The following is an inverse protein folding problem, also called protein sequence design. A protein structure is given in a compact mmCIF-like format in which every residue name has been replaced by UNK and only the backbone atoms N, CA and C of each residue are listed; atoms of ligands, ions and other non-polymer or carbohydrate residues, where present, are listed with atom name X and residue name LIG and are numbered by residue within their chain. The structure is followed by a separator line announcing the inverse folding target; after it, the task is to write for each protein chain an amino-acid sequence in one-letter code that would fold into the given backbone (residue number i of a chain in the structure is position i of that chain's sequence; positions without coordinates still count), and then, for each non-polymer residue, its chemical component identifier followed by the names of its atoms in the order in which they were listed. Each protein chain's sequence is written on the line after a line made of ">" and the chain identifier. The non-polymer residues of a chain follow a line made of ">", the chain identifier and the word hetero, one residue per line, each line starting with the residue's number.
data_IF_019444610055
#
_entry.id   IF_019444610055
#
_cell.length_a   1.000
_cell.length_b   1.000
_cell.length_c   1.000
_cell.angle_alpha   90.00
_cell.angle_beta   90.00
_cell.angle_gamma   90.00
#
_symmetry.space_group_name_H-M   'P 1'
#
loop_
_entity.id
_entity.type
_entity.pdbx_description
1 polymer ?
#
# COMPACT_ATOMS: atom_id res chain seq x y z
N UNK A 1 15.91 12.90 19.62
CA UNK A 1 15.47 11.86 18.68
C UNK A 1 14.52 10.71 19.26
N UNK A 2 13.29 11.60 18.87
CA UNK A 2 11.90 10.64 19.81
C UNK A 2 11.59 9.15 18.96
N UNK A 3 11.09 7.96 19.34
CA UNK A 3 10.55 7.04 18.69
C UNK A 3 9.33 7.09 17.64
N UNK A 4 8.75 8.36 17.74
CA UNK A 4 7.86 8.76 17.04
C UNK A 4 7.93 9.73 16.13
N UNK A 5 9.48 10.08 15.78
CA UNK A 5 10.43 10.74 14.42
C UNK A 5 10.80 9.20 13.70
N UNK A 6 11.30 8.38 14.40
CA UNK A 6 11.65 7.19 13.24
C UNK A 6 10.73 6.17 13.09
N UNK A 7 9.27 6.57 13.21
CA UNK A 7 8.32 6.13 12.94
C UNK A 7 7.49 7.00 11.80
N UNK A 8 7.88 8.26 11.80
CA UNK A 8 7.29 9.35 10.68
C UNK A 8 7.85 9.00 9.15
N UNK A 9 9.65 8.27 9.45
CA UNK A 9 10.20 7.75 8.74
C UNK A 9 10.22 6.61 7.97
N UNK A 10 9.62 5.40 9.12
CA UNK A 10 8.78 4.48 8.61
C UNK A 10 7.53 4.40 8.16
N UNK A 11 6.63 5.25 8.00
CA UNK A 11 5.58 5.67 7.60
C UNK A 11 5.57 5.53 5.54
N UNK A 12 6.60 6.10 5.45
CA UNK A 12 7.47 6.24 4.11
C UNK A 12 8.20 4.79 3.72
N UNK A 13 9.05 4.04 4.85
CA UNK A 13 9.26 2.74 4.50
C UNK A 13 8.69 1.46 4.89
N UNK A 14 7.39 1.61 5.16
CA UNK A 14 6.32 0.72 5.10
C UNK A 14 6.24 0.55 3.54
N UNK A 15 5.79 2.05 3.02
CA UNK A 15 4.63 1.55 1.92
C UNK A 15 6.28 1.45 0.66
N UNK A 16 7.21 2.26 0.70
CA UNK A 16 8.42 2.82 -0.26
C UNK A 16 9.38 1.71 -0.58
N UNK A 17 9.51 0.72 0.71
CA UNK A 17 10.46 -0.38 0.11
C UNK A 17 11.85 -0.51 -0.30
N UNK A 18 12.47 -1.33 0.72
CA UNK A 18 13.46 -1.90 0.34
C UNK A 18 14.41 -2.69 1.71
N UNK A 19 13.83 -3.73 2.13
CA UNK A 19 14.65 -4.56 3.33
C UNK A 19 14.16 -6.09 2.94
N UNK A 20 15.40 -6.52 3.76
CA UNK A 20 15.06 -8.19 3.49
C UNK A 20 14.25 -9.17 4.37
N UNK A 21 14.04 -10.36 4.23
CA UNK A 21 12.96 -11.06 5.24
C UNK A 21 13.42 -10.95 6.87
N UNK A 22 14.85 -10.83 7.23
CA UNK A 22 14.77 -10.36 8.61
C UNK A 22 14.38 -8.95 8.87
N UNK A 23 14.74 -8.16 7.92
CA UNK A 23 14.22 -6.27 8.21
C UNK A 23 12.62 -6.71 8.48
N UNK A 24 11.57 -7.85 7.42
CA UNK A 24 10.14 -7.87 8.05
C UNK A 24 10.30 -8.59 9.34
N UNK A 25 11.25 -9.55 9.27
CA UNK A 25 10.96 -10.32 11.11
C UNK A 25 11.15 -9.11 11.96
N UNK A 26 11.75 -8.47 11.82
CA UNK A 26 12.35 -7.49 12.68
C UNK A 26 11.37 -6.45 13.27
N UNK A 27 10.74 -5.48 11.73
CA UNK A 27 9.66 -4.57 12.06
C UNK A 27 8.22 -5.05 12.94
N UNK A 28 8.14 -6.54 11.94
CA UNK A 28 7.08 -7.12 13.12
C UNK A 28 6.94 -7.10 14.26
N UNK A 29 8.52 -7.68 15.02
CA UNK A 29 8.98 -7.57 16.51
C UNK A 29 8.79 -6.17 16.74
N UNK A 30 9.29 -5.25 16.07
CA UNK A 30 9.44 -3.60 16.76
C UNK A 30 7.94 -3.40 17.10
N UNK A 31 6.73 -3.55 16.03
CA UNK A 31 5.53 -3.05 16.03
C UNK A 31 4.82 -3.47 16.79
N UNK A 32 4.80 -5.10 17.49
CA UNK A 32 4.54 -5.59 18.68
C UNK A 32 5.30 -5.62 19.87
N UNK A 33 6.61 -4.59 19.93
CA UNK A 33 7.34 -4.74 20.96
C UNK A 33 6.34 -2.57 21.75
N UNK A 34 6.04 -2.29 20.72
CA UNK A 34 4.74 -1.27 21.38
C UNK A 34 3.75 -1.33 22.08
N UNK A 35 3.68 -0.68 22.57
CA UNK A 35 2.64 -0.61 23.90
C UNK A 35 1.21 -0.58 23.09
N UNK A 36 -0.07 -1.29 23.54
CA UNK A 36 -1.44 -1.44 22.32
C UNK A 36 -1.74 -0.08 22.14
N UNK A 37 -1.37 1.03 22.86
CA UNK A 37 -1.96 2.53 23.10
C UNK A 37 -1.38 3.25 21.46
N UNK A 38 0.36 2.68 21.76
CA UNK A 38 1.05 3.34 20.45
C UNK A 38 0.78 2.51 19.06
N UNK A 39 0.25 1.36 19.24
CA UNK A 39 0.46 1.09 18.36
C UNK A 39 -0.85 1.53 17.99
N UNK A 40 -2.37 1.77 18.30
CA UNK A 40 -3.45 1.93 17.84
C UNK A 40 -3.02 3.69 17.15
N UNK A 41 -2.50 4.37 18.20
CA UNK A 41 -2.39 5.91 17.34
C UNK A 41 -1.56 5.58 15.79
N UNK A 42 -0.48 4.81 15.81
CA UNK A 42 -0.13 4.60 14.18
C UNK A 42 -0.67 4.39 13.50
N UNK A 43 -1.81 3.27 14.06
CA UNK A 43 -3.21 3.01 12.68
C UNK A 43 -4.24 4.19 12.54
N UNK A 44 -4.22 4.78 13.97
CA UNK A 44 -5.07 6.20 13.64
C UNK A 44 -4.49 6.93 12.52
N UNK A 45 -3.16 7.40 12.85
CA UNK A 45 -2.18 8.06 12.01
C UNK A 45 -2.02 7.87 10.62
N UNK A 46 -2.08 6.46 10.66
CA UNK A 46 -1.93 5.89 8.86
C UNK A 46 -3.45 5.58 8.47
N UNK A 47 -4.50 5.95 9.42
CA UNK A 47 -6.12 5.56 8.87
C UNK A 47 -6.31 4.14 8.51
N UNK A 48 -5.73 3.24 9.31
CA UNK A 48 -5.89 1.96 9.45
C UNK A 48 -6.26 1.14 10.28
N UNK A 49 -7.20 0.78 10.60
CA UNK A 49 -7.76 -0.63 11.74
C UNK A 49 -5.90 -1.40 11.94
N UNK A 50 -6.19 -1.30 13.25
CA UNK A 50 -5.02 -2.40 14.00
C UNK A 50 -4.53 -3.35 13.28
N UNK A 51 -5.78 -3.90 13.01
CA UNK A 51 -5.74 -5.13 12.14
C UNK A 51 -5.43 -4.89 10.60
N UNK A 52 -5.92 -3.91 9.96
CA UNK A 52 -5.18 -3.71 8.74
C UNK A 52 -3.33 -3.19 9.03
N UNK A 53 -3.19 -2.25 10.11
CA UNK A 53 -1.67 -2.16 9.94
C UNK A 53 -1.36 -3.61 10.23
N UNK A 54 -1.63 -4.57 10.56
CA UNK A 54 -0.86 -6.03 11.14
C UNK A 54 -0.66 -6.74 10.26
N UNK A 55 -1.88 -6.72 9.35
CA UNK A 55 -1.42 -7.01 8.09
C UNK A 55 -0.58 -6.74 6.66
N UNK A 56 -0.65 -5.85 6.73
CA UNK A 56 0.49 -4.45 5.70
C UNK A 56 2.00 -4.79 6.69
N UNK A 57 2.46 -4.89 7.91
CA UNK A 57 3.54 -4.83 8.21
C UNK A 57 3.75 -6.65 8.26
N UNK A 58 2.98 -8.05 8.29
CA UNK A 58 3.12 -8.89 7.48
C UNK A 58 3.20 -9.34 6.46
N UNK A 59 2.31 -8.60 5.37
CA UNK A 59 2.70 -8.75 4.03
C UNK A 59 3.60 -8.10 3.34
N UNK A 60 5.00 -6.75 4.14
CA UNK A 60 5.71 -6.28 3.70
C UNK A 60 5.96 -5.44 2.70
N UNK A 61 6.77 -4.78 2.39
CA UNK A 61 7.30 -3.55 1.53
C UNK A 61 6.85 -3.76 -0.15
N UNK A 62 6.99 -5.11 -0.36
CA UNK A 62 6.19 -6.12 -1.99
C UNK A 62 4.93 -6.19 -2.17
N UNK A 63 4.32 -6.24 -0.71
CA UNK A 63 2.61 -6.37 -0.92
C UNK A 63 1.60 -5.79 -1.79
N UNK A 64 2.11 -4.51 -2.45
CA UNK A 64 0.88 -3.67 -2.90
C UNK A 64 1.68 -2.72 -4.49
N UNK A 65 3.22 -3.71 -4.74
CA UNK A 65 3.69 -3.05 -5.97
C UNK A 65 3.06 -3.20 -7.21
N UNK A 66 2.06 -4.18 -7.41
CA UNK A 66 1.06 -3.92 -8.29
C UNK A 66 0.59 -2.88 -8.58
N UNK A 67 0.14 -1.94 -7.22
CA UNK A 67 -1.18 -0.84 -6.78
C UNK A 67 -0.70 0.20 -7.83
N UNK A 68 0.98 0.58 -7.92
CA UNK A 68 1.87 1.71 -8.49
C UNK A 68 1.98 1.32 -10.34
N UNK A 69 1.93 -0.31 -10.45
CA UNK A 69 2.13 -0.51 -11.91
C UNK A 69 0.51 -0.38 -12.69
N UNK A 70 -0.60 -0.37 -12.14
CA UNK A 70 -1.89 -0.31 -12.51
C UNK A 70 -2.19 0.84 -12.76
N UNK A 71 -1.54 1.75 -11.74
CA UNK A 71 -1.26 3.61 -12.06
C UNK A 71 -0.80 3.89 -13.05
N UNK A 72 0.44 3.72 -12.92
CA UNK A 72 1.28 4.06 -14.64
C UNK A 72 0.67 3.48 -15.74
N UNK A 73 0.08 1.91 -15.46
CA UNK A 73 -0.59 1.34 -16.95
C UNK A 73 -2.07 2.39 -17.25
N UNK A 74 -2.41 2.89 -16.65
CA UNK A 74 -3.46 4.02 -16.36
C UNK A 74 -3.22 5.46 -16.89
N UNK A 75 -1.72 5.66 -16.61
CA UNK A 75 -1.12 7.34 -17.00
C UNK A 75 -1.60 7.93 -16.00
N UNK A 76 -1.18 7.26 -14.32
CA UNK A 76 -2.11 7.75 -13.57
C UNK A 76 -0.50 8.05 -12.85
N UNK A 77 0.22 9.73 -12.76
CA UNK A 77 1.53 9.46 -12.05
C UNK A 77 1.63 9.50 -10.24
N UNK A 78 1.88 8.12 -9.96
CA UNK A 78 2.00 7.54 -8.75
C UNK A 78 2.39 8.77 -7.57
N UNK A 79 3.20 9.81 -7.93
CA UNK A 79 4.12 11.09 -6.60
C UNK A 79 3.29 11.90 -6.87
N UNK A 80 2.49 12.24 -7.58
CA UNK A 80 1.35 13.07 -8.10
C UNK A 80 0.08 12.44 -7.00
N UNK A 81 -0.12 11.37 -6.58
CA UNK A 81 -1.49 11.08 -6.14
C UNK A 81 -0.20 10.74 -4.75
N UNK A 82 0.41 10.42 -4.31
CA UNK A 82 1.27 10.45 -2.93
C UNK A 82 1.31 11.63 -2.27
N UNK A 83 1.40 12.82 -3.30
CA UNK A 83 1.72 14.42 -2.88
C UNK A 83 0.17 14.54 -2.76
N UNK A 84 -0.69 14.57 -3.26
CA UNK A 84 -2.27 15.30 -3.09
C UNK A 84 -3.39 14.31 -3.00
N UNK A 85 -2.96 13.30 -2.75
CA UNK A 85 -3.90 12.01 -2.34
C UNK A 85 -3.77 11.01 -1.25
N UNK A 86 -2.39 11.20 -0.01
CA UNK A 86 -1.76 10.85 0.58
C UNK A 86 -2.72 8.91 1.10
N UNK A 87 -4.06 9.60 1.45
CA UNK A 87 -4.73 8.87 2.08
C UNK A 87 -5.29 7.82 1.24
N UNK A 88 -5.74 8.63 0.11
CA UNK A 88 -6.08 7.58 -1.41
C UNK A 88 -5.61 6.89 -1.22
N UNK A 89 -4.28 7.03 -1.34
CA UNK A 89 -2.93 6.28 -2.10
C UNK A 89 -2.55 4.78 -0.72
N UNK A 90 -3.05 5.20 0.63
CA UNK A 90 -2.81 4.40 1.14
C UNK A 90 -4.03 3.32 1.57
N UNK A 91 -5.17 3.85 1.18
CA UNK A 91 -6.24 2.93 0.78
C UNK A 91 -5.87 1.87 -0.12
N UNK A 92 -5.75 1.85 -1.15
CA UNK A 92 -5.14 1.05 -2.32
C UNK A 92 -4.38 0.84 -2.07
N UNK A 93 -2.99 0.96 -1.22
CA UNK A 93 -2.03 -0.01 -0.87
C UNK A 93 -2.69 -0.86 0.16
N UNK A 94 -3.05 -0.62 1.32
CA UNK A 94 -3.63 -1.83 1.96
C UNK A 94 -4.96 -2.86 1.88
N UNK A 95 -5.43 -2.06 0.24
CA UNK A 95 -6.38 -2.99 -0.15
C UNK A 95 -5.83 -3.95 -1.22
N UNK A 96 -4.71 -3.63 -1.95
CA UNK A 96 -4.06 -3.85 -2.66
C UNK A 96 -2.95 -5.20 -2.24
N UNK A 97 -2.72 -4.82 -0.87
CA UNK A 97 -1.96 -5.46 -0.31
C UNK A 97 -2.54 -6.91 0.48
N UNK A 98 -3.25 -6.78 0.73
CA UNK A 98 -4.94 -8.02 1.37
C UNK A 98 -5.62 -8.86 -0.25
N UNK A 99 -5.28 -7.95 -1.52
CA UNK A 99 -6.04 -8.85 -2.52
C UNK A 99 -5.39 -10.19 -2.71
N UNK A 100 -6.51 -11.18 -2.62
CA UNK A 100 -6.09 -12.80 -3.43
C UNK A 100 -5.71 -12.99 -4.91
N UNK A 101 -6.11 -11.53 -5.53
CA UNK A 101 -5.97 -11.75 -7.08
C UNK A 101 -4.70 -11.44 -8.10
N UNK A 102 -3.90 -11.65 -6.90
CA UNK A 102 -2.49 -10.87 -7.27
C UNK A 102 -1.97 -11.40 -8.38
N UNK A 103 -2.31 -13.16 -8.93
CA UNK A 103 -1.45 -13.54 -10.30
C UNK A 103 -2.50 -13.10 -11.11
N UNK A 104 -3.44 -12.56 -11.17
CA UNK A 104 -4.42 -12.30 -12.37
C UNK A 104 -3.88 -10.78 -12.60
N UNK A 105 -3.72 -9.96 -11.43
CA UNK A 105 -3.25 -8.75 -11.55
C UNK A 105 -1.77 -8.53 -12.49
N UNK A 106 -0.52 -9.37 -12.26
CA UNK A 106 0.36 -9.74 -12.74
C UNK A 106 0.37 -9.86 -13.73
N UNK A 107 -0.22 -10.87 -14.26
CA UNK A 107 -0.44 -11.37 -15.68
C UNK A 107 -1.18 -10.72 -16.53
N UNK A 108 -2.44 -9.67 -16.20
CA UNK A 108 -2.99 -8.59 -17.22
C UNK A 108 -1.71 -7.43 -17.03
N UNK A 109 -0.96 -7.45 -16.38
CA UNK A 109 0.19 -6.21 -16.38
C UNK A 109 1.42 -6.17 -17.21
N UNK A 110 1.18 -8.20 -17.57
CA UNK A 110 2.90 -8.28 -18.50
C UNK A 110 2.44 -8.50 -19.71
N UNK A 111 0.78 -8.99 -19.88
CA UNK A 111 0.38 -8.98 -21.19
C UNK A 111 -0.01 -7.54 -21.82
N UNK A 112 0.54 -6.91 -20.74
CA UNK A 112 -0.17 -5.18 -21.14
C UNK A 112 -1.67 -4.94 -21.61
N UNK A 113 -2.53 -5.33 -20.87
CA UNK A 113 -3.80 -5.52 -21.10
C UNK A 113 -4.69 -5.21 -19.34
N UNK A 114 -4.20 -4.86 -18.50
CA UNK A 114 -4.35 -4.33 -17.28
C UNK A 114 -5.52 -3.49 -16.99
N UNK A 115 -5.60 -2.22 -18.06
CA UNK A 115 -6.68 -1.41 -18.08
C UNK A 115 -7.94 -2.24 -18.50
N UNK A 116 -7.88 -3.04 -19.41
CA UNK A 116 -9.00 -3.67 -19.51
C UNK A 116 -9.83 -4.73 -19.10
N UNK A 117 -8.83 -5.36 -18.23
CA UNK A 117 -9.29 -5.95 -17.82
C UNK A 117 -9.21 -6.21 -15.52
N UNK A 118 -8.58 -5.42 -15.48
CA UNK A 118 -8.82 -5.08 -13.74
C UNK A 118 -10.02 -4.87 -13.21
N UNK A 119 -11.35 -4.59 -13.75
CA UNK A 119 -12.41 -4.42 -13.74
C UNK A 119 -13.27 -5.78 -13.24
N UNK A 120 -12.49 -6.74 -13.77
CA UNK A 120 -12.75 -8.13 -13.65
C UNK A 120 -11.82 -9.00 -11.75
N UNK A 121 -11.15 -8.39 -11.71
CA UNK A 121 -10.29 -9.08 -10.57
C UNK A 121 -9.63 -8.50 -9.50
N UNK A 122 -9.80 -6.53 -9.91
CA UNK A 122 -9.33 -5.87 -9.09
C UNK A 122 -9.96 -4.68 -8.02
N UNK A 123 -10.52 -4.96 -6.68
CA UNK A 123 -10.91 -4.74 -5.53
C UNK A 123 -10.85 -2.96 -5.90
N UNK A 124 -9.48 -2.36 -6.21
CA UNK A 124 -9.09 -0.71 -6.57
C UNK A 124 -10.06 -0.54 -7.75
N UNK A 125 -10.33 -1.35 -8.86
CA UNK A 125 -10.90 -0.76 -10.25
C UNK A 125 -11.49 0.95 -10.30
N UNK A 126 -12.40 0.27 -9.80
CA UNK A 126 -13.62 1.60 -9.79
C UNK A 126 -13.06 2.62 -9.29
N UNK A 127 -12.05 3.17 -8.11
CA UNK A 127 -12.02 3.94 -7.99
C UNK A 127 -10.78 4.96 -8.41
N UNK A 128 -9.44 3.68 -9.07
CA UNK A 128 -8.79 3.85 -10.00
C UNK A 128 -9.59 4.54 -11.26
N UNK A 129 -10.53 4.18 -11.73
CA UNK A 129 -11.12 4.77 -13.21
C UNK A 129 -10.94 6.21 -12.83
N UNK A 130 -12.27 6.22 -11.92
CA UNK A 130 -12.54 7.97 -11.07
C UNK A 130 -11.28 8.33 -10.74
N UNK A 131 -10.35 8.19 -10.80
CA UNK A 131 -9.20 8.87 -10.48
C UNK A 131 -8.60 9.07 -11.75
N UNK A 132 -8.59 8.24 -12.62
CA UNK A 132 -7.77 8.56 -13.79
C UNK A 132 -8.52 9.81 -14.53
N UNK A 133 -10.17 9.54 -14.60
CA UNK A 133 -10.89 10.29 -15.12
C UNK A 133 -10.59 12.17 -14.76
N UNK A 134 -10.47 12.19 -13.29
CA UNK A 134 -10.21 13.15 -12.45
C UNK A 134 -8.75 13.90 -12.96
N UNK A 135 -7.73 13.32 -13.01
CA UNK A 135 -6.52 13.89 -13.11
C UNK A 135 -5.94 14.23 -15.01
N UNK A 136 -6.90 13.60 -16.02
CA UNK A 136 -6.57 13.92 -17.25
C UNK A 136 -6.51 15.03 -17.41
#
# INVERSE_FOLDING_TARGET
>A
MTIASSLRQCSADIINGFHTLADRHRRRSELWALPPEERQRVADELRLTATQLERLVAAGPKASVEMERLMAALGIEVLKVEAGFPHLMNDFQATCAQCNAKRACRRALADGNAPERMQAFCPNADELFALSERLA
#
